data_IF_134114268102
#
_entry.id   IF_134114268102
#
_cell.length_a   1.000
_cell.length_b   1.000
_cell.length_c   1.000
_cell.angle_alpha   90.00
_cell.angle_beta   90.00
_cell.angle_gamma   90.00
#
_symmetry.space_group_name_H-M   'P 1'
#
loop_
_entity.id
_entity.type
_entity.pdbx_description
1 polymer ?
#
# COMPACT_ATOMS: atom_id res chain seq x y z
N UNK A 1 1.43 2.20 32.98
CA UNK A 1 0.94 0.64 32.32
C UNK A 1 0.42 1.52 31.04
N UNK A 2 0.37 2.47 30.98
CA UNK A 2 -0.61 3.00 30.44
C UNK A 2 -0.17 2.83 28.81
N UNK A 3 0.99 3.08 28.82
CA UNK A 3 1.97 2.90 27.14
C UNK A 3 1.39 1.49 26.39
N UNK A 4 1.67 0.36 26.88
CA UNK A 4 1.50 -0.64 26.36
C UNK A 4 -0.16 -0.68 25.91
N UNK A 5 -1.37 -0.27 26.84
CA UNK A 5 -2.66 0.02 26.62
C UNK A 5 -2.70 0.77 24.83
N UNK A 6 -1.82 1.77 24.95
CA UNK A 6 -2.12 2.72 23.97
C UNK A 6 -1.66 1.60 22.50
N UNK A 7 -0.77 0.74 22.25
CA UNK A 7 -0.26 0.60 21.39
C UNK A 7 -1.77 -0.68 21.39
N UNK A 8 -2.28 -1.22 22.02
CA UNK A 8 -3.25 -2.26 21.94
C UNK A 8 -4.34 -1.45 20.94
N UNK A 9 -4.75 -0.01 21.38
CA UNK A 9 -5.98 0.01 20.56
C UNK A 9 -6.17 0.51 19.06
N UNK A 10 -4.71 0.32 18.89
CA UNK A 10 -5.13 0.10 17.21
C UNK A 10 -5.82 -0.47 16.44
N UNK A 11 -6.66 -0.61 15.84
CA UNK A 11 -7.63 -0.81 14.77
C UNK A 11 -7.43 -1.99 14.37
N UNK A 12 -6.60 -2.24 14.18
CA UNK A 12 -5.65 -3.52 12.88
C UNK A 12 -5.06 -4.52 13.85
N UNK A 13 -4.76 -5.39 13.11
CA UNK A 13 -4.34 -6.39 13.74
C UNK A 13 -2.82 -6.55 12.92
N UNK A 14 -1.55 -7.03 13.90
CA UNK A 14 -0.32 -6.83 13.23
C UNK A 14 -0.50 -7.25 12.18
N UNK A 15 -1.13 -8.46 11.89
CA UNK A 15 -1.20 -9.21 10.34
C UNK A 15 -1.67 -8.10 8.97
N UNK A 16 -2.47 -7.53 9.58
CA UNK A 16 -3.35 -6.32 8.60
C UNK A 16 -2.35 -5.44 8.36
N UNK A 17 -1.69 -4.94 9.93
CA UNK A 17 -0.65 -3.89 9.62
C UNK A 17 0.75 -4.63 8.47
N UNK A 18 1.06 -5.55 8.96
CA UNK A 18 2.18 -6.00 7.68
C UNK A 18 1.67 -5.64 6.19
N UNK A 19 0.53 -6.27 6.02
CA UNK A 19 0.09 -6.08 4.72
C UNK A 19 -0.08 -4.91 4.15
N UNK A 20 -0.76 -4.22 5.16
CA UNK A 20 -0.79 -2.46 4.37
C UNK A 20 0.43 -2.15 4.45
N UNK A 21 1.45 -2.14 5.35
CA UNK A 21 2.81 -2.03 5.01
C UNK A 21 3.40 -2.03 3.97
N UNK A 22 3.26 -3.48 3.91
CA UNK A 22 4.13 -3.88 2.40
C UNK A 22 3.47 -3.59 1.39
N UNK A 23 1.92 -3.31 1.40
CA UNK A 23 1.46 -2.42 -0.09
C UNK A 23 2.09 -0.94 -0.13
N UNK A 24 2.47 -0.35 1.52
CA UNK A 24 2.74 0.86 0.91
C UNK A 24 4.07 0.79 -0.19
N UNK A 25 4.90 -0.11 0.56
CA UNK A 25 6.01 0.18 0.43
C UNK A 25 6.24 -0.45 -1.05
N UNK A 26 5.52 -1.30 -1.35
CA UNK A 26 5.85 -1.95 -2.52
C UNK A 26 5.33 -0.62 -4.30
N UNK A 27 4.14 -0.03 -3.25
CA UNK A 27 3.93 1.09 -4.25
C UNK A 27 4.60 2.28 -4.34
N UNK A 28 5.49 2.33 -3.11
CA UNK A 28 5.96 3.51 -2.75
C UNK A 28 7.41 2.84 -4.45
N UNK A 29 8.05 1.91 -4.01
CA UNK A 29 8.52 1.11 -4.75
C UNK A 29 8.82 1.30 -6.33
N UNK A 30 7.67 1.08 -6.57
CA UNK A 30 6.87 1.06 -7.89
C UNK A 30 7.19 3.03 -8.16
N UNK A 31 6.45 3.40 -7.44
CA UNK A 31 6.73 5.26 -8.05
C UNK A 31 8.09 5.61 -7.82
N UNK A 32 8.99 5.70 -6.95
CA UNK A 32 9.93 6.28 -7.40
C UNK A 32 10.86 5.08 -8.40
N UNK A 33 10.73 3.92 -8.28
CA UNK A 33 11.87 3.11 -9.83
C UNK A 33 11.37 2.85 -10.77
N UNK A 34 10.38 3.75 -11.00
CA UNK A 34 9.78 3.80 -12.25
C UNK A 34 11.06 3.62 -13.80
N UNK A 35 11.05 4.70 -13.27
CA UNK A 35 12.52 5.17 -14.65
C UNK A 35 13.84 4.02 -14.54
N UNK A 36 14.17 3.22 -13.67
CA UNK A 36 15.03 2.73 -13.02
C UNK A 36 14.80 1.41 -13.56
N UNK A 37 13.72 0.80 -13.45
CA UNK A 37 13.07 -0.06 -13.56
C UNK A 37 12.96 -0.96 -15.16
N UNK A 38 13.07 -2.21 -15.49
CA UNK A 38 12.83 -2.35 -16.86
C UNK A 38 11.80 -3.31 -16.67
N UNK A 39 11.37 -3.78 -17.56
CA UNK A 39 9.95 -4.01 -18.27
C UNK A 39 9.55 -5.92 -17.00
N UNK A 40 10.85 -6.42 -17.04
CA UNK A 40 10.44 -7.45 -16.48
C UNK A 40 9.86 -6.93 -14.89
N UNK A 41 11.28 -5.97 -14.13
CA UNK A 41 10.78 -5.66 -12.93
C UNK A 41 9.72 -4.92 -12.53
N UNK A 42 9.25 -4.20 -13.40
CA UNK A 42 8.09 -3.72 -13.45
C UNK A 42 6.72 -4.82 -13.12
N UNK A 43 6.85 -5.87 -14.48
CA UNK A 43 6.34 -7.25 -13.56
C UNK A 43 6.14 -7.51 -12.27
N UNK A 44 7.10 -8.19 -12.10
CA UNK A 44 7.53 -8.13 -10.59
C UNK A 44 6.64 -7.71 -9.55
N UNK A 45 7.18 -6.39 -9.58
CA UNK A 45 6.56 -5.37 -8.84
C UNK A 45 4.97 -5.05 -8.80
N UNK A 46 4.50 -5.13 -9.97
CA UNK A 46 2.92 -5.29 -10.32
C UNK A 46 2.13 -6.49 -9.65
N UNK A 47 2.80 -7.37 -9.46
CA UNK A 47 2.32 -9.11 -9.34
C UNK A 47 2.47 -8.90 -7.48
N UNK A 48 3.41 -8.57 -7.13
CA UNK A 48 3.35 -8.29 -5.84
C UNK A 48 3.10 -7.16 -5.78
N UNK A 49 2.29 -6.43 -5.98
CA UNK A 49 1.28 -5.34 -5.19
C UNK A 49 -0.42 -6.33 -5.43
N UNK A 50 -0.38 -6.90 -6.49
CA UNK A 50 -1.81 -7.59 -6.97
C UNK A 50 -1.85 -8.38 -5.70
N UNK A 51 -1.02 -9.53 -5.26
CA UNK A 51 -0.75 -10.23 -4.91
C UNK A 51 -1.25 -9.51 -3.03
N UNK A 52 -0.11 -8.99 -3.02
CA UNK A 52 -0.31 -8.05 -1.42
C UNK A 52 -1.54 -7.58 -1.38
N UNK A 53 -2.20 -6.83 -2.27
CA UNK A 53 -3.50 -5.61 -2.29
C UNK A 53 -5.04 -7.20 -1.96
N UNK A 54 -4.73 -8.67 -2.91
CA UNK A 54 -5.40 -9.59 -2.30
C UNK A 54 -5.88 -9.99 -1.18
N UNK A 55 -4.19 -9.78 -0.29
CA UNK A 55 -4.34 -10.51 0.77
C UNK A 55 -4.98 -9.46 2.12
N UNK A 56 -4.19 -8.11 1.55
CA UNK A 56 -5.53 -7.30 2.23
C UNK A 56 -6.95 -7.39 2.18
N UNK A 57 -7.39 -7.73 1.08
CA UNK A 57 -8.58 -7.94 1.19
C UNK A 57 -9.30 -8.76 2.03
N UNK A 58 -8.48 -10.11 2.06
CA UNK A 58 -8.68 -11.38 2.70
C UNK A 58 -8.79 -11.20 4.42
N UNK A 59 -8.03 -10.18 4.26
CA UNK A 59 -7.64 -9.74 5.78
C UNK A 59 -8.93 -8.36 6.23
N UNK A 60 -9.56 -7.94 5.48
CA UNK A 60 -10.68 -6.79 5.93
C UNK A 60 -10.21 -5.54 5.65
N UNK A 61 -9.00 -5.18 4.88
CA UNK A 61 -8.28 -4.04 5.00
C UNK A 61 -8.69 -3.60 3.47
N UNK A 62 -9.63 -3.97 2.82
CA UNK A 62 -9.60 -3.49 1.45
C UNK A 62 -9.75 -1.90 1.40
N UNK A 63 -10.42 -1.16 1.91
CA UNK A 63 -10.83 -0.02 1.21
C UNK A 63 -9.84 1.05 1.79
N UNK A 64 -8.75 0.41 3.00
CA UNK A 64 -7.20 1.09 3.28
C UNK A 64 -6.12 0.79 2.14
N UNK A 65 -6.32 -0.44 1.69
CA UNK A 65 -5.40 -0.82 0.73
C UNK A 65 -5.87 -0.11 -0.82
N UNK A 66 -7.45 0.14 -0.71
CA UNK A 66 -7.38 1.17 -2.17
C UNK A 66 -7.13 2.15 -2.20
N UNK A 67 -7.45 2.87 -0.60
CA UNK A 67 -6.59 4.06 -0.33
C UNK A 67 -4.90 3.98 -0.91
N UNK A 68 -4.32 3.17 -0.16
CA UNK A 68 -3.05 3.39 -0.79
C UNK A 68 -2.60 3.25 -2.13
N UNK A 69 -3.35 2.72 -2.73
CA UNK A 69 -3.15 2.13 -4.24
C UNK A 69 -3.45 3.86 -5.11
N UNK A 70 -5.06 4.07 -4.71
CA UNK A 70 -4.99 5.72 -5.11
C UNK A 70 -3.73 7.31 -4.72
N UNK A 71 -3.30 6.77 -4.05
CA UNK A 71 -2.34 8.26 -3.39
C UNK A 71 -1.18 7.77 -3.74
N UNK A 72 -0.99 6.74 -4.15
CA UNK A 72 0.82 6.11 -4.60
C UNK A 72 0.44 6.02 -6.23
N UNK A 73 -0.17 5.40 -6.64
CA UNK A 73 -0.19 4.82 -7.70
C UNK A 73 -0.97 6.14 -8.91
N UNK A 74 -1.62 6.93 -8.52
CA UNK A 74 -2.22 7.94 -9.14
C UNK A 74 -2.39 9.46 -8.20
N UNK A 75 -0.61 10.05 -8.36
CA UNK A 75 -0.47 11.16 -7.88
C UNK A 75 -0.80 12.07 -8.77
N UNK A 76 -0.56 12.34 -9.71
CA UNK A 76 -0.55 13.40 -10.26
C UNK A 76 -2.67 13.79 -11.09
N UNK A 77 -3.24 12.93 -10.59
CA UNK A 77 -4.38 13.09 -11.09
C UNK A 77 -4.71 14.32 -9.94
N UNK A 78 -4.56 14.59 -9.13
CA UNK A 78 -4.82 15.10 -7.94
C UNK A 78 -4.77 16.76 -8.34
N UNK A 79 -3.20 17.29 -8.97
CA UNK A 79 -3.32 18.38 -9.30
C UNK A 79 -4.77 18.66 -10.29
N UNK A 80 -4.58 17.86 -11.25
CA UNK A 80 -5.43 18.15 -12.33
C UNK A 80 -6.88 18.15 -11.79
N UNK A 81 -7.57 18.08 -10.21
CA UNK A 81 -8.62 17.97 -10.49
C UNK A 81 -8.87 19.48 -9.35
N UNK A 82 -7.73 20.16 -9.19
CA UNK A 82 -8.13 21.06 -9.15
C UNK A 82 -8.11 22.47 -9.34
N UNK A 83 -8.02 22.29 -11.04
CA UNK A 83 -8.40 23.29 -11.46
C UNK A 83 -9.80 22.90 -11.91
#
# INVERSE_FOLDING_TARGET
MLSPTTESESPYSPLQLYFLRRLNRLLRLRADQTAQLNEDGVLLIDRAIYSTYCDAVDLGVVEEAQKLVHRLASPSSQPATAE
#
